data_IF_751609668849
#
_entry.id   IF_751609668849
#
_cell.length_a   1.000
_cell.length_b   1.000
_cell.length_c   1.000
_cell.angle_alpha   90.00
_cell.angle_beta   90.00
_cell.angle_gamma   90.00
#
_symmetry.space_group_name_H-M   'P 1'
#
loop_
_entity.id
_entity.type
_entity.pdbx_description
1 polymer ?
#
# COMPACT_ATOMS: atom_id res chain seq x y z
N UNK A 1 -48.08 10.67 0.36
CA UNK A 1 -46.57 10.32 0.48
C UNK A 1 -45.95 11.56 0.31
N UNK A 2 -44.94 11.21 1.47
CA UNK A 2 -43.81 12.36 1.41
C UNK A 2 -43.08 12.33 0.57
N UNK A 3 -43.07 13.89 0.18
CA UNK A 3 -42.02 14.25 -0.96
C UNK A 3 -41.04 13.72 -1.72
N UNK A 4 -40.87 12.59 -2.06
CA UNK A 4 -39.47 12.07 -2.78
C UNK A 4 -38.05 12.64 -2.63
N UNK A 5 -38.12 13.58 -2.84
CA UNK A 5 -36.60 14.64 -2.78
C UNK A 5 -36.41 14.51 -1.75
N UNK A 6 -37.16 14.50 -0.32
CA UNK A 6 -36.22 14.75 0.51
C UNK A 6 -35.21 13.35 0.98
N UNK A 7 -35.43 11.90 0.23
CA UNK A 7 -35.26 10.57 1.06
C UNK A 7 -33.72 10.92 -0.35
N UNK A 8 -33.91 11.39 -1.38
CA UNK A 8 -32.97 11.53 -2.20
C UNK A 8 -31.84 12.97 -1.80
N UNK A 9 -31.77 13.54 -1.56
CA UNK A 9 -31.16 14.53 -0.66
C UNK A 9 -30.45 14.05 0.49
N UNK A 10 -30.45 13.52 1.15
CA UNK A 10 -30.12 12.33 2.58
C UNK A 10 -29.43 11.47 2.07
N UNK A 11 -29.46 10.98 0.98
CA UNK A 11 -28.97 10.02 0.24
C UNK A 11 -27.31 10.37 -0.26
N UNK A 12 -27.43 11.51 -0.90
CA UNK A 12 -26.99 12.27 -1.55
C UNK A 12 -25.47 12.74 -0.87
N UNK A 13 -25.49 13.20 0.30
CA UNK A 13 -24.92 14.03 1.70
C UNK A 13 -24.33 12.61 1.85
N UNK A 14 -24.73 11.49 2.36
CA UNK A 14 -24.17 10.11 3.26
C UNK A 14 -23.22 9.54 1.57
N UNK A 15 -23.11 9.91 0.57
CA UNK A 15 -22.38 9.63 -0.71
C UNK A 15 -21.15 10.50 -0.53
N UNK A 16 -21.22 11.52 -0.48
CA UNK A 16 -20.33 12.55 -0.54
C UNK A 16 -19.36 12.80 0.81
N UNK A 17 -20.01 12.14 2.00
CA UNK A 17 -18.95 12.13 2.94
C UNK A 17 -18.73 10.54 2.86
N UNK A 18 -19.31 9.82 2.05
CA UNK A 18 -18.44 8.24 2.21
C UNK A 18 -17.23 8.29 1.00
N UNK A 19 -17.45 9.58 -0.08
CA UNK A 19 -16.42 9.46 -1.47
C UNK A 19 -15.16 10.33 -0.09
N UNK A 20 -15.59 11.32 0.31
CA UNK A 20 -14.34 12.29 0.94
C UNK A 20 -13.66 11.48 1.78
N UNK A 21 -14.25 10.68 2.55
CA UNK A 21 -13.58 9.71 3.64
C UNK A 21 -12.42 8.58 3.19
N UNK A 22 -13.51 7.89 1.95
CA UNK A 22 -12.46 7.09 1.00
C UNK A 22 -11.41 7.64 0.59
N UNK A 23 -11.35 8.92 0.03
CA UNK A 23 -10.20 9.76 -0.73
C UNK A 23 -9.03 9.67 0.59
N UNK A 24 -9.57 10.25 1.35
CA UNK A 24 -8.26 10.74 2.66
C UNK A 24 -8.04 9.20 3.07
N UNK A 25 -8.70 8.18 3.04
CA UNK A 25 -8.14 7.30 3.49
C UNK A 25 -7.16 6.31 2.58
N UNK A 26 -7.52 6.07 1.11
CA UNK A 26 -6.79 6.11 0.06
C UNK A 26 -5.09 6.78 0.39
N UNK A 27 -5.09 7.50 0.22
CA UNK A 27 -3.90 8.79 0.50
C UNK A 27 -3.36 8.38 2.19
N UNK A 28 -3.59 8.54 2.74
CA UNK A 28 -3.38 7.58 3.99
C UNK A 28 -2.56 6.03 4.22
N UNK A 29 -3.07 5.38 2.97
CA UNK A 29 -2.82 3.95 3.29
C UNK A 29 -1.55 3.66 2.10
N UNK A 30 -1.79 5.06 0.58
CA UNK A 30 -0.26 5.00 0.24
C UNK A 30 0.42 5.50 1.06
N UNK A 31 0.52 6.60 1.89
CA UNK A 31 1.82 6.87 3.00
C UNK A 31 2.61 5.56 3.93
N UNK A 32 1.21 4.95 3.69
CA UNK A 32 1.56 4.01 5.05
C UNK A 32 2.36 2.95 4.19
N UNK A 33 2.21 2.21 3.51
CA UNK A 33 2.72 1.23 2.42
C UNK A 33 4.27 1.61 2.27
N UNK A 34 3.90 2.93 1.91
CA UNK A 34 5.34 3.37 1.54
C UNK A 34 6.37 3.59 2.75
N UNK A 35 6.11 3.79 4.00
CA UNK A 35 6.81 3.91 4.69
C UNK A 35 7.28 1.75 5.27
N UNK A 36 5.98 0.93 5.21
CA UNK A 36 6.13 0.03 4.83
C UNK A 36 7.86 -0.29 4.11
N UNK A 37 7.10 -0.29 2.78
CA UNK A 37 8.71 -0.62 2.31
C UNK A 37 9.77 0.01 2.52
N UNK A 38 9.84 1.00 2.79
CA UNK A 38 11.22 1.70 3.11
C UNK A 38 12.12 0.89 4.71
N UNK A 39 11.09 0.74 5.48
CA UNK A 39 11.72 -0.51 6.41
C UNK A 39 12.03 -1.35 5.82
N UNK A 40 10.85 -2.05 5.60
CA UNK A 40 11.07 -3.32 4.84
C UNK A 40 12.27 -3.96 4.18
N UNK A 41 12.87 -2.68 3.37
CA UNK A 41 14.21 -2.83 2.77
C UNK A 41 15.17 -2.79 3.63
N UNK A 42 15.21 -1.65 4.16
CA UNK A 42 16.28 -1.60 5.48
C UNK A 42 16.67 -3.09 6.44
N UNK A 43 15.13 -3.61 6.96
CA UNK A 43 14.90 -4.79 7.44
C UNK A 43 15.54 -6.34 6.63
N UNK A 44 15.70 -6.14 5.17
CA UNK A 44 16.15 -6.98 4.20
C UNK A 44 17.80 -6.76 4.09
N UNK A 45 18.32 -5.60 4.34
CA UNK A 45 19.82 -5.40 4.17
C UNK A 45 20.40 -5.85 5.62
N UNK A 46 19.42 -5.34 6.50
CA UNK A 46 20.06 -6.04 8.02
C UNK A 46 20.23 -7.66 7.92
N UNK A 47 19.37 -8.55 7.53
CA UNK A 47 19.26 -9.71 7.39
C UNK A 47 20.44 -10.23 6.92
N UNK A 48 20.57 -9.83 5.44
CA UNK A 48 21.43 -10.19 4.48
C UNK A 48 22.81 -10.09 5.28
N UNK A 49 23.38 -8.64 5.57
CA UNK A 49 24.42 -8.62 6.76
C UNK A 49 24.40 -9.17 8.03
N UNK A 50 23.75 -9.68 8.92
CA UNK A 50 23.44 -10.61 10.04
C UNK A 50 23.93 -11.97 9.41
N UNK A 51 23.44 -12.39 8.58
CA UNK A 51 23.71 -13.36 7.71
C UNK A 51 25.04 -13.91 7.10
N UNK A 52 25.94 -12.91 6.79
CA UNK A 52 26.86 -13.13 6.19
C UNK A 52 28.08 -13.19 7.92
N UNK A 53 27.71 -11.86 8.30
CA UNK A 53 28.66 -12.23 9.87
C UNK A 53 28.77 -13.69 10.48
N UNK A 54 26.94 -13.87 10.53
CA UNK A 54 26.99 -15.95 10.80
C UNK A 54 27.94 -16.68 9.87
N UNK A 55 27.76 -16.62 8.83
CA UNK A 55 28.35 -17.76 8.10
C UNK A 55 30.24 -17.39 8.43
N UNK A 56 30.84 -15.90 8.77
CA UNK A 56 31.92 -15.96 8.70
C UNK A 56 32.47 -16.85 10.46
N UNK A 57 30.98 -16.35 11.16
CA UNK A 57 31.66 -16.70 12.85
C UNK A 57 31.27 -18.66 12.93
N UNK A 58 30.72 -18.89 11.60
CA UNK A 58 30.05 -20.46 11.50
C UNK A 58 30.98 -21.30 10.24
N UNK A 59 32.12 -20.38 9.77
CA UNK A 59 32.54 -20.75 8.64
C UNK A 59 33.51 -22.50 8.44
N UNK A 60 34.27 -22.19 10.12
CA UNK A 60 34.65 -23.96 10.60
C UNK A 60 33.58 -25.01 10.73
N UNK A 61 31.75 -24.89 10.52
CA UNK A 61 30.94 -25.23 10.63
C UNK A 61 30.26 -25.48 9.55
N UNK A 62 30.63 -24.82 8.21
CA UNK A 62 29.68 -24.83 7.40
C UNK A 62 28.53 -23.73 7.40
N UNK A 63 29.30 -22.50 7.79
CA UNK A 63 28.13 -21.55 7.72
C UNK A 63 26.79 -21.72 8.47
N UNK A 64 25.88 -20.95 8.33
CA UNK A 64 24.65 -20.68 8.61
C UNK A 64 23.60 -22.00 8.24
N UNK A 65 24.10 -22.34 6.48
CA UNK A 65 23.30 -23.34 5.47
C UNK A 65 23.72 -24.87 6.26
N UNK A 66 24.97 -25.62 6.81
CA UNK A 66 25.15 -26.40 7.11
C UNK A 66 24.66 -26.37 8.52
N UNK A 67 23.90 -25.69 8.95
CA UNK A 67 23.60 -25.57 10.58
C UNK A 67 22.05 -25.53 9.99
N UNK A 68 21.35 -25.31 8.94
CA UNK A 68 20.07 -24.86 8.74
C UNK A 68 19.23 -25.75 7.93
N UNK A 69 20.35 -26.41 7.00
CA UNK A 69 20.16 -27.30 6.44
C UNK A 69 19.29 -27.06 4.96
N UNK A 70 18.35 -27.97 4.63
CA UNK A 70 17.28 -27.59 3.33
C UNK A 70 17.07 -26.38 3.28
N UNK A 71 16.28 -26.15 4.20
CA UNK A 71 15.69 -24.33 4.05
C UNK A 71 16.52 -23.30 4.38
N UNK A 72 18.04 -23.08 4.18
CA UNK A 72 18.79 -22.43 4.32
C UNK A 72 18.52 -21.53 2.86
N UNK A 73 19.35 -20.36 2.54
CA UNK A 73 19.50 -19.95 1.10
C UNK A 73 18.14 -19.62 0.76
N UNK A 74 17.01 -19.47 1.16
CA UNK A 74 15.97 -18.67 0.55
C UNK A 74 16.21 -17.26 0.05
N UNK A 75 15.68 -17.39 -1.36
CA UNK A 75 15.72 -16.12 -1.65
C UNK A 75 15.02 -14.78 -1.22
N UNK A 76 15.76 -14.03 -0.38
CA UNK A 76 14.72 -12.56 -0.05
C UNK A 76 14.49 -11.94 -1.44
N UNK A 77 13.11 -11.80 -1.65
CA UNK A 77 12.60 -11.22 -2.63
C UNK A 77 12.97 -9.54 -2.71
N UNK A 78 13.18 -8.82 -3.42
CA UNK A 78 13.22 -7.70 -3.42
C UNK A 78 12.09 -6.78 -4.44
N UNK A 79 11.19 -6.96 -3.16
CA UNK A 79 9.24 -6.47 -3.68
C UNK A 79 9.76 -5.00 -3.98
N UNK A 80 10.73 -4.59 -3.76
CA UNK A 80 10.73 -2.72 -3.67
C UNK A 80 11.57 -1.89 -4.86
N UNK A 81 12.05 -3.01 -5.69
CA UNK A 81 12.45 -2.55 -7.60
C UNK A 81 10.95 -2.17 -7.88
N UNK A 82 11.21 -1.21 -9.25
CA UNK A 82 10.27 -0.62 -10.16
C UNK A 82 9.06 -1.78 -10.17
N UNK A 83 9.47 -2.87 -10.51
CA UNK A 83 8.62 -4.19 -11.23
C UNK A 83 8.24 -4.85 -9.65
N UNK A 84 8.31 -4.56 -8.52
CA UNK A 84 7.75 -5.20 -7.13
C UNK A 84 6.49 -5.32 -7.06
N UNK A 85 5.94 -5.79 -6.52
CA UNK A 85 4.07 -6.12 -6.37
C UNK A 85 3.73 -4.91 -5.73
N UNK A 86 4.63 -4.73 -4.41
CA UNK A 86 4.19 -3.42 -3.48
C UNK A 86 4.33 -1.95 -4.32
N UNK A 87 5.62 -1.90 -5.01
CA UNK A 87 5.26 -1.04 -5.84
C UNK A 87 3.99 -0.64 -7.09
N UNK A 88 3.65 -1.80 -7.78
CA UNK A 88 2.67 -1.71 -8.97
C UNK A 88 1.52 -1.47 -7.92
N UNK A 89 1.41 -2.07 -6.88
CA UNK A 89 0.01 -1.76 -5.90
C UNK A 89 -0.02 -0.72 -5.73
N UNK A 90 0.95 0.32 -5.28
CA UNK A 90 1.16 1.99 -4.55
C UNK A 90 0.74 2.59 -6.09
N UNK A 91 1.61 2.37 -7.13
CA UNK A 91 1.28 3.16 -8.35
C UNK A 91 -0.28 3.11 -8.75
N UNK A 92 -1.03 1.83 -8.36
CA UNK A 92 -2.25 1.68 -9.03
C UNK A 92 -3.22 2.46 -7.74
N UNK A 93 -3.20 2.38 -6.69
CA UNK A 93 -3.57 3.27 -5.69
C UNK A 93 -3.52 4.69 -6.08
N UNK A 94 -2.16 5.22 -6.17
CA UNK A 94 -2.10 6.78 -6.83
C UNK A 94 -3.17 6.66 -8.05
N UNK A 95 -3.08 6.37 -8.79
CA UNK A 95 -3.71 6.54 -10.43
C UNK A 95 -5.52 6.28 -9.82
N UNK A 96 -5.86 5.50 -8.91
CA UNK A 96 -7.81 5.61 -8.08
C UNK A 96 -7.91 6.89 -7.23
N UNK A 97 -6.53 7.31 -6.55
CA UNK A 97 -6.24 8.24 -5.73
C UNK A 97 -6.59 9.79 -6.47
N UNK A 98 -6.40 9.67 -8.07
CA UNK A 98 -5.79 10.83 -8.64
C UNK A 98 -7.20 10.91 -9.77
N UNK A 99 -8.34 9.39 -9.67
CA UNK A 99 -9.15 9.82 -10.08
C UNK A 99 -10.46 10.09 -9.43
N UNK A 100 -10.32 9.81 -8.26
CA UNK A 100 -10.83 10.46 -7.34
C UNK A 100 -11.38 11.67 -6.37
N UNK A 101 -10.22 12.68 -7.15
CA UNK A 101 -9.54 14.08 -7.06
C UNK A 101 -10.28 14.40 -8.75
N UNK A 102 -10.53 13.98 -9.38
CA UNK A 102 -10.72 14.58 -11.09
C UNK A 102 -12.37 14.76 -10.63
N UNK A 103 -12.94 13.19 -10.25
CA UNK A 103 -14.43 13.11 -9.66
C UNK A 103 -14.84 14.85 -8.88
N UNK A 104 -14.45 14.57 -8.01
CA UNK A 104 -14.37 16.29 -6.95
C UNK A 104 -14.09 17.39 -7.85
N UNK A 105 -13.77 17.64 -8.80
CA UNK A 105 -13.63 18.87 -9.84
C UNK A 105 -14.85 19.23 -10.79
N UNK A 106 -15.31 17.70 -11.17
CA UNK A 106 -16.64 17.46 -11.91
C UNK A 106 -18.19 17.84 -11.45
N UNK A 107 -17.93 17.58 -10.34
CA UNK A 107 -19.44 17.24 -9.60
C UNK A 107 -19.58 19.03 -8.89
N UNK A 108 -19.24 19.93 -10.01
CA UNK A 108 -19.89 22.09 -9.69
C UNK A 108 -21.34 22.09 -10.37
N UNK A 109 -21.80 20.88 -11.20
CA UNK A 109 -23.21 20.90 -11.71
C UNK A 109 -24.38 19.99 -11.74
N UNK A 110 -23.73 18.56 -10.70
CA UNK A 110 -24.96 17.78 -10.16
C UNK A 110 -25.99 18.12 -9.54
N UNK A 111 -27.24 17.83 -9.61
CA UNK A 111 -28.43 18.06 -9.47
C UNK A 111 -29.28 19.32 -8.40
N UNK A 112 -27.97 20.00 -7.74
CA UNK A 112 -28.88 21.03 -7.17
C UNK A 112 -29.81 22.20 -7.97
N UNK A 113 -30.25 22.23 -9.46
CA UNK A 113 -30.52 23.17 -10.16
C UNK A 113 -32.21 22.89 -9.86
N UNK A 114 -32.31 21.80 -9.43
CA UNK A 114 -34.15 21.31 -9.37
C UNK A 114 -34.88 21.19 -7.90
#
# INVERSE_FOLDING_TARGET
>A
ALFPQFGVTELWNQIEVTHYRLATFVNETIRAIEGVKTELTAIRLTAVQNRMALDMLLAARGGVCAIIGDSCCTYIPAEDDEHGQISTAVAQMKKTAEAIKEDEKGDKTGWGFW
#
